data_IF_006361695989
#
_entry.id   IF_006361695989
#
_cell.length_a   1.000
_cell.length_b   1.000
_cell.length_c   1.000
_cell.angle_alpha   90.00
_cell.angle_beta   90.00
_cell.angle_gamma   90.00
#
_symmetry.space_group_name_H-M   'P 1'
#
loop_
_entity.id
_entity.type
_entity.pdbx_description
1 polymer ?
#
# COMPACT_ATOMS: atom_id res chain seq x y z
N UNK A 1 -9.79 4.38 -30.39
CA UNK A 1 -9.41 4.90 -29.33
C UNK A 1 -8.51 4.13 -28.58
N UNK A 2 -7.76 5.64 -28.02
CA UNK A 2 -6.74 4.68 -27.70
C UNK A 2 -6.61 4.24 -26.12
N UNK A 3 -6.01 3.20 -25.25
CA UNK A 3 -6.81 3.08 -24.45
C UNK A 3 -5.90 3.83 -23.30
N UNK A 4 -6.57 4.39 -21.86
CA UNK A 4 -6.17 4.82 -20.57
C UNK A 4 -4.54 4.80 -20.16
N UNK A 5 -4.36 3.34 -20.59
CA UNK A 5 -2.93 3.08 -20.03
C UNK A 5 -1.80 3.36 -21.01
N UNK A 6 -2.16 3.59 -22.36
CA UNK A 6 -1.39 3.90 -23.20
C UNK A 6 -1.49 5.50 -23.21
N UNK A 7 -2.11 5.89 -23.58
CA UNK A 7 -2.57 7.81 -22.90
C UNK A 7 -0.98 7.85 -21.56
N UNK A 8 -1.27 6.93 -20.64
CA UNK A 8 -0.71 7.77 -19.32
C UNK A 8 0.66 7.31 -19.93
N UNK A 9 1.11 5.87 -20.34
CA UNK A 9 2.52 5.93 -20.59
C UNK A 9 2.92 6.94 -21.45
N UNK A 10 2.61 7.50 -22.78
CA UNK A 10 3.23 8.53 -23.37
C UNK A 10 3.44 9.60 -22.27
N UNK A 11 1.88 10.35 -21.53
CA UNK A 11 2.57 11.19 -20.71
C UNK A 11 3.46 11.11 -19.24
N UNK A 12 3.92 9.62 -18.96
CA UNK A 12 4.86 9.74 -18.15
C UNK A 12 5.92 9.59 -18.91
N UNK A 13 6.29 9.20 -20.25
CA UNK A 13 7.22 9.25 -21.03
C UNK A 13 7.93 10.74 -21.62
N UNK A 14 7.34 11.97 -21.29
CA UNK A 14 7.24 12.95 -21.67
C UNK A 14 7.81 13.79 -20.23
N UNK A 15 7.91 13.35 -19.78
CA UNK A 15 8.28 13.60 -18.24
C UNK A 15 9.77 13.66 -18.11
N UNK A 16 10.52 14.64 -17.24
CA UNK A 16 11.62 14.73 -16.64
C UNK A 16 11.96 14.16 -15.21
N UNK A 17 12.65 13.41 -15.08
CA UNK A 17 13.01 12.74 -13.42
C UNK A 17 12.49 13.81 -12.94
N UNK A 18 12.99 14.64 -12.80
CA UNK A 18 13.14 16.41 -11.80
C UNK A 18 10.71 16.32 -11.81
N UNK A 19 10.28 16.37 -12.24
CA UNK A 19 8.64 16.36 -12.86
C UNK A 19 8.61 15.05 -12.15
N UNK A 20 9.14 13.71 -12.92
CA UNK A 20 8.25 12.50 -12.22
C UNK A 20 8.50 12.60 -10.58
N UNK A 21 9.14 12.87 -10.21
CA UNK A 21 9.73 12.72 -8.60
C UNK A 21 8.37 14.19 -7.83
N UNK A 22 8.25 15.22 -8.39
CA UNK A 22 6.93 15.77 -8.11
C UNK A 22 5.87 15.30 -8.10
N UNK A 23 5.39 14.52 -9.69
CA UNK A 23 4.35 14.11 -9.45
C UNK A 23 4.12 12.90 -8.97
N UNK A 24 5.53 12.28 -8.27
CA UNK A 24 5.11 11.05 -7.64
C UNK A 24 4.82 11.37 -6.08
N UNK A 25 5.10 12.57 -5.80
CA UNK A 25 4.90 13.09 -4.13
C UNK A 25 2.98 13.38 -4.29
N UNK A 26 2.94 13.82 -5.18
CA UNK A 26 1.52 14.51 -5.19
C UNK A 26 0.46 12.82 -5.76
N UNK A 27 0.60 12.10 -6.45
CA UNK A 27 0.22 10.82 -6.51
C UNK A 27 0.26 9.92 -5.09
N UNK A 28 1.03 9.76 -4.22
CA UNK A 28 1.64 9.00 -3.77
C UNK A 28 0.43 9.20 -2.30
N UNK A 29 0.45 10.04 -2.01
CA UNK A 29 -1.33 10.27 -1.33
C UNK A 29 -2.53 9.92 -1.56
N UNK A 30 -2.73 10.14 -2.63
CA UNK A 30 -3.91 9.24 -3.22
C UNK A 30 -3.59 8.10 -3.51
N UNK A 31 -2.61 7.18 -3.66
CA UNK A 31 -2.06 5.95 -4.11
C UNK A 31 -2.42 5.90 -2.69
N UNK A 32 -1.69 5.67 -1.32
CA UNK A 32 -1.64 5.08 -0.54
C UNK A 32 -3.09 5.24 0.06
N UNK A 33 -4.15 6.06 0.02
CA UNK A 33 -5.75 5.95 0.24
C UNK A 33 -6.13 4.94 -0.43
N UNK A 34 -6.03 5.36 -1.92
CA UNK A 34 -6.86 3.88 -2.23
C UNK A 34 -6.21 2.37 -1.99
N UNK A 35 -4.77 1.94 -2.18
CA UNK A 35 -4.35 1.25 -1.95
C UNK A 35 -5.05 0.33 0.01
N UNK A 36 -5.29 1.45 1.09
CA UNK A 36 -5.81 0.67 2.44
C UNK A 36 -7.08 0.85 2.26
N UNK A 37 -8.16 1.35 1.44
CA UNK A 37 -9.21 1.23 1.02
C UNK A 37 -9.09 0.10 0.72
N UNK A 38 -8.82 -0.62 -0.72
CA UNK A 38 -8.57 -1.65 -0.98
C UNK A 38 -8.07 -2.71 -0.45
N UNK A 39 -7.35 -2.88 0.31
CA UNK A 39 -6.97 -3.71 1.42
C UNK A 39 -7.76 -4.02 2.64
N UNK A 40 -8.38 -2.74 2.62
CA UNK A 40 -9.64 -3.34 3.82
C UNK A 40 -10.89 -3.96 3.29
N UNK A 41 -11.10 -3.25 2.30
CA UNK A 41 -12.50 -4.35 1.47
C UNK A 41 -11.96 -5.52 1.00
N UNK A 42 -11.02 -6.10 0.72
CA UNK A 42 -10.79 -7.69 0.44
C UNK A 42 -10.12 -8.24 1.92
N UNK A 43 -9.95 -7.46 2.87
CA UNK A 43 -9.80 -8.20 4.57
C UNK A 43 -10.80 -8.02 4.88
N UNK A 44 -12.28 -7.36 4.32
CA UNK A 44 -13.90 -7.66 5.08
C UNK A 44 -14.28 -8.80 4.22
N UNK A 45 -13.58 -9.56 3.31
CA UNK A 45 -14.31 -10.07 2.33
C UNK A 45 -13.80 -12.27 3.45
N UNK A 46 -12.44 -11.63 3.61
CA UNK A 46 -12.04 -12.82 4.36
C UNK A 46 -11.88 -13.15 6.21
N UNK A 47 -11.60 -11.39 6.62
CA UNK A 47 -11.83 -11.72 7.93
C UNK A 47 -13.31 -12.50 8.78
N UNK A 48 -12.90 -13.47 9.01
CA UNK A 48 -14.06 -13.64 10.11
C UNK A 48 -14.30 -13.00 11.89
N UNK A 49 -14.78 -13.00 12.47
CA UNK A 49 -15.04 -12.57 13.78
C UNK A 49 -13.81 -13.20 14.95
N UNK A 50 -13.01 -12.62 15.13
CA UNK A 50 -12.15 -13.55 16.06
C UNK A 50 -10.79 -13.59 15.47
N UNK A 51 -10.72 -13.03 14.25
CA UNK A 51 -9.38 -13.32 13.18
C UNK A 51 -8.61 -11.62 13.17
N UNK A 52 -9.41 -10.47 14.03
CA UNK A 52 -8.85 -9.47 14.45
C UNK A 52 -8.35 -9.40 15.61
N UNK A 53 -7.22 -8.64 15.87
CA UNK A 53 -5.88 -8.46 17.04
C UNK A 53 -7.11 -7.48 18.02
N UNK A 54 -7.01 -7.43 18.78
CA UNK A 54 -7.59 -6.39 19.77
C UNK A 54 -6.27 -5.50 19.67
N UNK A 55 -6.48 -4.37 20.43
CA UNK A 55 -5.88 -3.06 20.67
C UNK A 55 -4.26 -4.09 21.73
N UNK A 56 -4.74 -3.95 22.72
CA UNK A 56 -3.69 -4.69 23.42
C UNK A 56 -2.42 -6.31 22.82
N UNK A 57 -3.29 -6.94 21.93
CA UNK A 57 -2.89 -8.02 21.35
C UNK A 57 -2.15 -7.60 20.34
N UNK A 58 -2.63 -6.48 19.08
CA UNK A 58 -1.47 -5.38 18.45
C UNK A 58 -0.46 -5.16 19.24
N UNK A 59 -0.40 -4.47 19.91
CA UNK A 59 0.59 -3.62 20.63
C UNK A 59 1.42 -4.57 21.20
N UNK A 60 1.15 -5.92 21.80
CA UNK A 60 1.99 -7.03 22.66
C UNK A 60 3.08 -7.28 21.03
N UNK A 61 2.42 -7.91 20.03
CA UNK A 61 3.12 -8.29 18.79
C UNK A 61 4.13 -6.92 18.21
N UNK A 62 3.56 -6.04 18.19
CA UNK A 62 4.67 -4.76 17.32
C UNK A 62 5.80 -4.42 18.13
N UNK A 63 5.23 -4.37 19.57
CA UNK A 63 6.68 -4.75 20.67
C UNK A 63 7.34 -5.54 21.20
N UNK A 64 7.37 -7.05 20.88
CA UNK A 64 8.04 -7.74 20.90
C UNK A 64 9.37 -7.54 20.43
N UNK A 65 10.23 -7.61 20.88
CA UNK A 65 11.57 -7.82 20.18
C UNK A 65 11.43 -8.86 18.91
N UNK A 66 11.47 -8.86 17.79
CA UNK A 66 11.57 -10.30 16.44
C UNK A 66 12.62 -11.20 16.79
N UNK A 67 12.41 -12.21 17.89
CA UNK A 67 13.54 -13.21 18.19
C UNK A 67 13.06 -13.53 16.07
N UNK A 68 14.04 -13.12 15.93
CA UNK A 68 14.58 -14.06 14.47
C UNK A 68 14.94 -14.91 14.52
N UNK A 69 14.63 -16.23 14.53
CA UNK A 69 15.26 -17.37 14.94
C UNK A 69 16.76 -17.40 14.20
N UNK A 70 17.54 -17.01 14.27
CA UNK A 70 19.18 -17.31 14.26
C UNK A 70 18.99 -19.12 13.75
N UNK A 71 18.46 -19.76 13.24
CA UNK A 71 19.10 -21.26 12.42
C UNK A 71 17.78 -21.27 11.75
N UNK A 72 17.86 -22.10 10.12
CA UNK A 72 19.04 -22.94 9.48
C UNK A 72 19.45 -22.45 8.28
#
# INVERSE_FOLDING_TARGET
MQSLRNRAHHLINGLTDDQLIVMWDVMKMHYYDLYMLSAIEAAKETLQPGDMLTREEAIVLLTQPTEIPESL
#
